data_IF_892312470303
#
_entry.id   IF_892312470303
#
_cell.length_a   1.000
_cell.length_b   1.000
_cell.length_c   1.000
_cell.angle_alpha   90.00
_cell.angle_beta   90.00
_cell.angle_gamma   90.00
#
_symmetry.space_group_name_H-M   'P 1'
#
loop_
_entity.id
_entity.type
_entity.pdbx_description
1 polymer ?
#
# COMPACT_ATOMS: atom_id res chain seq x y z
N UNK A 1 -11.85 8.67 15.01
CA UNK A 1 -11.27 8.31 13.88
C UNK A 1 -11.22 9.48 12.66
N UNK A 2 -10.69 9.47 11.72
CA UNK A 2 -11.21 10.37 10.74
C UNK A 2 -11.12 9.45 9.64
N UNK A 3 -12.19 9.63 8.53
CA UNK A 3 -12.47 9.40 7.45
C UNK A 3 -11.37 9.53 6.14
N UNK A 4 -11.42 9.15 5.53
CA UNK A 4 -10.56 10.04 4.25
C UNK A 4 -11.42 9.48 2.92
N UNK A 5 -11.18 10.53 2.30
CA UNK A 5 -12.00 10.32 0.46
C UNK A 5 -10.68 10.09 -0.43
N UNK A 6 -10.91 9.77 -1.79
CA UNK A 6 -9.90 9.91 -3.07
C UNK A 6 -9.40 10.68 -3.10
N UNK A 7 -7.75 11.08 -3.31
CA UNK A 7 -7.47 12.53 -3.25
C UNK A 7 -6.66 13.24 -2.14
N UNK A 8 -7.67 12.52 -1.08
CA UNK A 8 -7.50 13.79 0.59
C UNK A 8 -6.16 13.59 0.97
N UNK A 9 -5.28 14.25 1.86
CA UNK A 9 -4.27 14.27 2.40
C UNK A 9 -4.56 14.55 3.51
N UNK A 10 -3.68 13.24 4.68
CA UNK A 10 -3.36 13.44 6.34
C UNK A 10 -2.15 14.18 6.31
N UNK A 11 -1.64 15.35 7.24
CA UNK A 11 -0.59 15.45 8.10
C UNK A 11 -0.05 14.49 9.21
N UNK A 12 0.64 12.91 9.07
CA UNK A 12 0.74 12.32 10.32
C UNK A 12 1.37 12.98 11.12
N UNK A 13 3.28 13.51 10.78
CA UNK A 13 3.87 14.02 12.19
C UNK A 13 3.49 15.15 12.48
N UNK A 14 2.99 16.46 11.43
CA UNK A 14 2.46 17.38 11.78
C UNK A 14 1.38 17.61 12.91
N UNK A 15 0.40 16.51 12.75
CA UNK A 15 -0.53 16.44 13.94
C UNK A 15 -0.39 15.48 15.29
N UNK A 16 0.88 14.86 14.76
CA UNK A 16 1.22 13.47 15.98
C UNK A 16 2.16 14.02 16.48
N UNK A 17 2.76 15.07 17.12
CA UNK A 17 4.43 15.25 17.10
C UNK A 17 5.22 13.72 17.55
N UNK A 18 6.46 13.13 17.32
CA UNK A 18 6.76 12.22 17.99
C UNK A 18 6.43 11.10 17.36
N UNK A 19 5.73 10.92 16.66
CA UNK A 19 4.79 9.57 15.79
C UNK A 19 6.43 9.21 15.36
N UNK A 20 6.81 8.06 16.14
CA UNK A 20 8.16 7.02 15.44
C UNK A 20 8.20 6.93 13.99
N UNK A 21 6.99 6.32 13.24
CA UNK A 21 6.75 5.35 12.88
C UNK A 21 5.23 5.27 12.76
N UNK A 22 4.88 4.18 11.32
CA UNK A 22 3.23 3.99 11.33
C UNK A 22 3.37 2.23 10.73
N UNK A 23 2.28 1.96 11.27
CA UNK A 23 1.45 0.74 10.16
C UNK A 23 0.37 1.27 9.75
N UNK A 24 0.79 0.68 8.11
CA UNK A 24 0.02 0.78 7.27
C UNK A 24 -0.38 -0.81 6.99
N UNK A 25 -1.82 -0.92 7.49
CA UNK A 25 -2.73 -2.18 7.58
C UNK A 25 -3.85 -1.93 6.03
N UNK A 26 -4.05 -2.65 5.42
CA UNK A 26 -4.75 -3.44 3.95
C UNK A 26 -5.57 -4.60 4.53
N UNK A 27 -6.19 -4.15 4.00
CA UNK A 27 -7.64 -4.95 4.21
C UNK A 27 -8.79 -5.28 3.14
N UNK A 28 -9.26 -6.55 2.56
CA UNK A 28 -10.18 -6.39 2.11
C UNK A 28 -11.22 -7.84 2.14
N UNK A 29 -12.26 -7.85 1.66
CA UNK A 29 -13.44 -8.83 1.64
C UNK A 29 -13.91 -8.94 0.48
N UNK A 30 -13.27 -10.92 0.28
CA UNK A 30 -13.79 -11.17 -1.19
C UNK A 30 -14.96 -12.28 -0.88
N UNK A 31 -15.46 -12.49 -1.54
CA UNK A 31 -17.09 -13.35 -1.63
C UNK A 31 -16.56 -14.56 -1.99
N UNK A 32 -16.84 -15.74 -1.49
CA UNK A 32 -16.23 -17.26 -1.80
C UNK A 32 -17.06 -17.20 -3.15
N UNK A 33 -16.73 -17.83 -3.80
CA UNK A 33 -16.95 -18.40 -5.40
C UNK A 33 -16.41 -19.81 -5.57
N UNK A 34 -17.55 -20.24 -6.39
CA UNK A 34 -16.87 -22.04 -6.95
C UNK A 34 -16.31 -21.82 -8.18
N UNK A 35 -15.56 -20.61 -8.59
CA UNK A 35 -14.65 -20.33 -9.72
C UNK A 35 -13.54 -19.81 -8.89
N UNK A 36 -12.44 -19.46 -9.86
CA UNK A 36 -10.90 -19.02 -8.99
C UNK A 36 -11.16 -17.69 -8.31
N UNK A 37 -10.46 -18.19 -7.15
CA UNK A 37 -10.69 -16.85 -6.44
C UNK A 37 -9.26 -15.80 -6.81
N UNK A 38 -9.28 -14.84 -6.64
CA UNK A 38 -7.93 -14.20 -6.82
C UNK A 38 -7.74 -13.71 -5.39
N UNK A 39 -6.31 -14.68 -5.43
CA UNK A 39 -5.98 -14.44 -3.52
C UNK A 39 -5.02 -13.09 -4.18
N UNK A 40 -5.43 -11.84 -3.53
CA UNK A 40 -4.88 -10.73 -3.50
C UNK A 40 -3.24 -11.04 -2.44
N UNK A 41 -2.29 -9.89 -2.95
CA UNK A 41 -1.11 -9.89 -1.94
C UNK A 41 -0.75 -8.41 -2.19
N UNK A 42 -0.13 -7.81 -1.26
CA UNK A 42 0.23 -6.62 -1.25
C UNK A 42 1.86 -6.17 -1.43
N UNK A 43 2.05 -5.09 -2.29
CA UNK A 43 3.56 -4.47 -2.11
C UNK A 43 3.42 -3.56 -2.01
N UNK A 44 4.42 -2.83 -1.11
CA UNK A 44 5.34 -1.54 -0.92
C UNK A 44 6.15 -0.87 -2.04
N UNK A 45 6.02 0.26 -2.63
CA UNK A 45 7.28 0.75 -3.81
C UNK A 45 7.67 1.83 -2.57
N UNK A 46 8.86 1.28 -2.41
CA UNK A 46 10.03 2.91 -1.82
C UNK A 46 10.57 3.86 -3.56
N UNK A 47 10.22 5.16 -2.86
CA UNK A 47 10.23 6.05 -4.30
C UNK A 47 11.32 7.32 -4.12
N UNK A 48 12.02 7.10 -5.18
CA UNK A 48 12.97 9.12 -5.05
C UNK A 48 11.55 10.20 -5.43
N UNK A 49 12.33 11.07 -5.23
CA UNK A 49 11.85 12.46 -5.94
C UNK A 49 10.96 12.50 -7.01
N UNK A 50 11.97 11.57 -8.29
CA UNK A 50 10.46 11.55 -9.77
C UNK A 50 9.68 10.84 -9.39
N UNK A 51 9.23 10.34 -8.26
CA UNK A 51 7.86 9.07 -7.83
C UNK A 51 8.34 7.80 -8.70
N UNK A 52 9.46 7.61 -8.97
CA UNK A 52 10.16 5.55 -9.40
C UNK A 52 10.38 5.47 -8.34
N UNK A 53 10.27 4.05 -8.62
CA UNK A 53 11.42 2.93 -7.41
C UNK A 53 12.37 3.18 -7.48
N UNK A 54 13.30 3.61 -6.12
CA UNK A 54 14.78 3.78 -6.59
C UNK A 54 15.71 2.40 -7.01
N UNK A 55 15.10 1.29 -6.50
CA UNK A 55 15.73 -0.06 -7.36
C UNK A 55 14.44 -1.35 -7.43
N UNK A 56 14.83 -2.31 -7.68
CA UNK A 56 13.98 -3.88 -7.39
C UNK A 56 14.05 -3.92 -6.32
N UNK A 57 15.35 -3.53 -5.46
CA UNK A 57 15.68 -3.56 -4.02
C UNK A 57 14.57 -2.94 -2.88
N UNK A 58 14.08 -2.30 -3.56
CA UNK A 58 13.33 -1.16 -3.19
C UNK A 58 11.67 -1.85 -2.80
N UNK A 59 11.44 -2.32 -2.92
CA UNK A 59 9.93 -3.00 -3.20
C UNK A 59 9.72 -3.83 -1.84
N UNK A 60 9.25 -4.07 -1.39
CA UNK A 60 8.74 -4.49 -0.05
C UNK A 60 7.32 -5.59 -0.47
N UNK A 61 7.08 -6.65 0.03
CA UNK A 61 6.20 -7.84 0.01
C UNK A 61 7.06 -9.39 0.11
N UNK A 62 5.76 -10.06 0.16
CA UNK A 62 6.08 -11.30 1.44
C UNK A 62 8.02 -12.11 0.69
N UNK A 63 7.75 -11.83 -0.62
CA UNK A 63 9.27 -12.69 -0.85
C UNK A 63 10.97 -11.68 -0.46
N UNK A 64 10.15 -10.19 -0.12
CA UNK A 64 11.53 -9.25 0.21
C UNK A 64 10.82 -8.35 1.32
N UNK A 65 11.06 -8.91 2.32
CA UNK A 65 10.32 -8.60 3.79
C UNK A 65 10.90 -7.10 3.63
N UNK A 66 11.95 -6.87 3.58
CA UNK A 66 12.51 -4.89 3.91
C UNK A 66 13.15 -4.43 3.21
N UNK A 67 13.30 -3.35 3.07
CA UNK A 67 14.21 -2.32 2.64
C UNK A 67 15.78 -2.54 3.08
N UNK A 68 17.13 -2.02 2.24
CA UNK A 68 18.26 -1.61 2.90
C UNK A 68 17.94 -0.52 4.32
N UNK A 69 18.70 -1.03 5.42
CA UNK A 69 18.32 0.16 6.47
C UNK A 69 17.14 -0.21 7.14
N UNK A 70 15.95 -1.11 7.02
CA UNK A 70 15.01 -1.81 7.53
C UNK A 70 13.86 -0.88 7.83
N UNK A 71 13.55 0.48 7.05
CA UNK A 71 12.95 1.36 7.54
C UNK A 71 11.45 1.31 6.75
N UNK A 72 11.25 -0.29 5.89
CA UNK A 72 9.89 -0.32 5.49
C UNK A 72 9.87 -1.84 5.77
N UNK A 73 8.97 -2.09 6.70
CA UNK A 73 9.18 -3.62 6.35
C UNK A 73 7.46 -4.65 6.40
N UNK A 74 7.27 -5.42 5.70
CA UNK A 74 6.65 -6.29 5.28
C UNK A 74 6.17 -7.07 6.99
N UNK A 75 4.96 -7.06 7.33
CA UNK A 75 4.36 -7.65 8.86
C UNK A 75 3.36 -8.46 8.37
N UNK A 76 2.73 -8.83 7.18
CA UNK A 76 1.77 -10.38 6.82
C UNK A 76 0.31 -9.74 7.56
N UNK A 77 0.01 -10.66 7.71
CA UNK A 77 -1.72 -10.12 7.92
C UNK A 77 -2.02 -10.28 9.52
N UNK A 78 -2.97 -9.78 10.27
CA UNK A 78 -3.58 -9.75 11.42
C UNK A 78 -5.12 -10.48 11.17
N UNK A 79 -5.60 -10.50 12.60
CA UNK A 79 -7.57 -10.81 12.68
C UNK A 79 -8.16 -9.65 11.98
N UNK A 80 -8.23 -8.50 11.69
CA UNK A 80 -8.67 -7.74 11.16
C UNK A 80 -8.05 -6.99 10.03
N UNK A 81 -6.72 -7.13 9.14
CA UNK A 81 -6.46 -6.78 8.16
C UNK A 81 -5.45 -8.14 7.41
N UNK A 82 -5.68 -7.51 5.88
CA UNK A 82 -5.19 -9.27 5.63
C UNK A 82 -3.75 -8.86 5.43
N UNK A 83 -3.52 -7.56 4.76
CA UNK A 83 -1.91 -7.45 5.17
C UNK A 83 -1.43 -6.58 5.61
N UNK A 84 0.30 -6.15 6.61
CA UNK A 84 0.36 -5.08 7.37
C UNK A 84 1.78 -4.20 6.69
N UNK A 85 2.21 -3.43 6.47
CA UNK A 85 3.30 -2.89 6.10
C UNK A 85 4.06 -1.98 6.95
N UNK A 86 5.16 -2.22 8.12
CA UNK A 86 5.74 -1.11 9.20
C UNK A 86 6.52 0.04 8.42
N UNK A 87 6.52 1.48 8.73
CA UNK A 87 7.25 2.01 8.40
C UNK A 87 7.81 2.96 9.55
N UNK A 88 9.42 3.03 9.78
CA UNK A 88 9.99 3.43 11.19
C UNK A 88 10.62 4.91 10.40
N UNK A 89 9.70 5.87 10.64
CA UNK A 89 10.19 7.69 9.68
C UNK A 89 11.96 7.34 10.16
N UNK A 90 12.49 7.74 11.53
CA UNK A 90 13.81 7.44 11.22
C UNK A 90 15.08 6.32 10.33
N UNK A 91 14.57 5.72 10.14
CA UNK A 91 14.89 4.45 9.24
C UNK A 91 14.94 4.87 7.82
N UNK A 92 13.77 5.25 7.65
CA UNK A 92 13.56 5.83 5.89
C UNK A 92 14.92 6.90 5.83
N UNK A 93 15.47 6.45 4.66
CA UNK A 93 17.00 6.94 4.37
C UNK A 93 16.28 8.74 3.69
N UNK A 94 17.30 9.78 3.10
CA UNK A 94 16.36 11.09 3.25
C UNK A 94 16.37 11.53 1.56
N UNK A 95 16.69 10.04 0.50
CA UNK A 95 16.81 10.43 -0.63
C UNK A 95 15.49 9.24 -0.99
N UNK A 96 14.27 9.25 -0.42
CA UNK A 96 12.76 8.58 -0.03
C UNK A 96 12.09 9.88 0.44
N UNK A 97 11.46 9.93 -1.52
CA UNK A 97 10.53 10.95 -1.07
C UNK A 97 9.22 10.17 -0.90
N UNK A 98 8.52 9.15 -1.07
CA UNK A 98 7.69 8.52 -0.91
C UNK A 98 7.35 6.90 -0.71
N UNK A 99 6.65 6.47 -0.17
CA UNK A 99 6.17 4.88 -0.27
C UNK A 99 4.38 4.72 -0.82
N UNK A 100 5.00 3.97 -1.49
CA UNK A 100 3.07 4.10 -2.14
C UNK A 100 2.64 2.38 -2.04
N UNK A 101 1.23 2.22 -1.69
CA UNK A 101 1.55 1.02 -1.09
C UNK A 101 0.15 0.42 -1.95
N UNK A 102 -0.16 -1.02 -2.64
CA UNK A 102 -1.10 -1.46 -3.41
C UNK A 102 -1.58 -3.16 -2.93
N UNK A 103 -2.54 -3.44 -3.74
CA UNK A 103 -2.59 -4.87 -3.39
C UNK A 103 -2.57 -5.31 -5.38
N UNK A 104 -2.70 -6.30 -5.61
CA UNK A 104 -2.70 -6.99 -6.68
C UNK A 104 -2.63 -8.86 -6.99
N UNK A 105 -3.36 -8.71 -7.80
CA UNK A 105 -3.62 -10.10 -8.36
C UNK A 105 -1.64 -10.97 -9.05
N UNK A 106 -0.90 -11.71 -8.42
CA UNK A 106 -0.36 -12.25 -9.05
C UNK A 106 -0.58 -13.04 -10.21
N UNK A 107 -0.24 -13.13 -11.34
CA UNK A 107 -0.66 -13.52 -12.97
C UNK A 107 -0.01 -15.20 -12.50
N UNK A 108 1.30 -14.98 -11.91
CA UNK A 108 2.16 -16.10 -12.28
C UNK A 108 1.88 -17.45 -11.44
N UNK A 109 1.69 -16.74 -9.75
CA UNK A 109 1.77 -17.82 -8.85
C UNK A 109 0.57 -17.72 -8.29
N UNK A 110 -0.50 -16.71 -8.61
CA UNK A 110 -2.24 -17.16 -8.43
C UNK A 110 -3.19 -17.61 -9.63
N UNK A 111 -2.57 -17.51 -11.22
CA UNK A 111 -3.46 -17.87 -12.11
C UNK A 111 -3.81 -16.10 -12.81
N UNK A 112 -4.59 -16.28 -13.47
CA UNK A 112 -5.03 -14.70 -14.03
C UNK A 112 -6.47 -14.58 -13.45
N UNK A 113 -6.40 -13.42 -13.01
CA UNK A 113 -7.60 -12.93 -11.84
C UNK A 113 -7.82 -11.50 -11.93
N UNK A 114 -9.14 -10.52 -11.50
CA UNK A 114 -9.16 -9.51 -11.29
C UNK A 114 -9.74 -9.47 -9.39
N UNK A 115 -9.95 -7.95 -9.25
CA UNK A 115 -10.72 -8.01 -8.17
C UNK A 115 -12.24 -7.79 -8.22
N UNK A 116 -12.47 -8.68 -8.54
CA UNK A 116 -14.05 -8.74 -9.20
C UNK A 116 -14.44 -9.50 -8.52
N UNK A 117 -13.68 -10.43 -7.60
CA UNK A 117 -14.45 -11.08 -6.05
C UNK A 117 -14.60 -10.63 -5.19
N UNK A 118 -13.45 -9.23 -5.03
CA UNK A 118 -13.68 -8.10 -3.90
C UNK A 118 -14.69 -7.59 -3.63
N UNK A 119 -15.52 -7.01 -2.48
CA UNK A 119 -16.47 -6.39 -2.00
C UNK A 119 -16.57 -5.28 -1.32
N UNK A 120 -15.22 -5.35 -0.53
CA UNK A 120 -14.73 -3.97 -0.07
C UNK A 120 -13.05 -4.29 0.05
N UNK A 121 -12.53 -2.97 -0.14
CA UNK A 121 -11.08 -2.69 0.27
C UNK A 121 -10.97 -1.51 0.97
N UNK A 122 -9.91 -1.38 2.11
CA UNK A 122 -9.61 -0.39 2.82
C UNK A 122 -8.24 -0.28 3.09
N UNK A 123 -7.77 0.86 3.13
CA UNK A 123 -5.76 1.23 3.98
C UNK A 123 -6.56 1.87 5.44
N UNK A 124 -6.05 1.35 6.73
CA UNK A 124 -5.68 2.01 7.69
C UNK A 124 -4.46 2.69 7.70
N UNK A 125 -4.16 3.62 8.64
CA UNK A 125 -2.86 3.87 9.35
C UNK A 125 -2.71 3.92 10.83
N UNK A 126 -2.27 3.24 11.53
CA UNK A 126 -2.36 3.47 12.83
C UNK A 126 -0.78 3.86 13.36
N UNK A 127 -0.64 4.12 14.47
CA UNK A 127 0.76 3.95 15.13
C UNK A 127 0.91 2.27 15.82
N UNK A 128 2.35 2.73 16.30
CA UNK A 128 3.13 1.19 16.34
C UNK A 128 2.52 0.26 17.22
N UNK A 129 1.22 1.11 18.18
CA UNK A 129 0.50 -0.08 18.83
C UNK A 129 -0.53 -0.29 18.29
N UNK A 130 -0.72 0.16 17.09
CA UNK A 130 -2.15 -0.36 16.75
C UNK A 130 -3.22 0.42 16.55
N UNK A 131 -3.07 1.48 17.62
CA UNK A 131 -4.35 2.31 17.21
C UNK A 131 -4.18 3.19 15.95
N UNK A 132 -5.71 3.42 15.88
CA UNK A 132 -5.69 3.68 14.26
C UNK A 132 -6.05 5.24 14.29
N UNK A 133 -5.52 5.91 13.19
CA UNK A 133 -4.90 7.17 13.09
C UNK A 133 -6.37 7.55 12.14
N UNK A 134 -6.32 7.02 11.12
CA UNK A 134 -7.23 7.15 10.08
C UNK A 134 -7.41 6.02 9.48
N UNK A 135 -8.33 6.42 8.41
CA UNK A 135 -9.18 4.87 7.64
C UNK A 135 -9.56 5.74 6.21
N UNK A 136 -9.23 5.03 4.86
CA UNK A 136 -9.81 4.98 3.63
C UNK A 136 -10.32 3.74 3.66
N UNK A 137 -11.65 3.75 3.21
CA UNK A 137 -12.99 2.99 2.64
C UNK A 137 -12.40 3.11 0.85
N UNK A 138 -11.83 1.97 0.34
CA UNK A 138 -11.73 2.66 -1.32
C UNK A 138 -13.34 2.45 -2.00
N UNK A 139 -14.03 3.36 -2.62
CA UNK A 139 -15.15 3.68 -3.30
C UNK A 139 -14.75 2.70 -4.64
N UNK A 140 -15.95 2.06 -4.49
CA UNK A 140 -15.96 1.51 -6.12
C UNK A 140 -14.75 1.49 -6.97
N UNK A 141 -14.74 -0.10 -6.37
CA UNK A 141 -13.50 -0.27 -7.29
C UNK A 141 -13.35 -0.92 -8.64
N UNK A 142 -14.21 -1.02 -9.21
CA UNK A 142 -14.88 -1.52 -10.86
C UNK A 142 -13.96 -3.13 -10.88
N UNK A 143 -13.78 -3.70 -9.76
CA UNK A 143 -12.93 -4.86 -9.71
C UNK A 143 -13.26 -5.94 -10.78
N UNK A 144 -14.17 -6.11 -11.65
CA UNK A 144 -14.23 -6.59 -12.50
C UNK A 144 -13.00 -6.57 -13.60
N UNK A 145 -12.48 -5.17 -14.05
CA UNK A 145 -11.01 -5.25 -14.97
C UNK A 145 -10.13 -4.82 -13.97
N UNK A 146 -9.65 -4.78 -13.01
CA UNK A 146 -8.57 -4.11 -12.18
C UNK A 146 -7.86 -5.29 -11.82
N UNK A 147 -6.79 -4.96 -12.08
CA UNK A 147 -5.92 -6.22 -11.33
C UNK A 147 -4.58 -5.91 -10.80
N UNK A 148 -4.91 -4.63 -10.56
CA UNK A 148 -3.81 -4.02 -8.96
C UNK A 148 -4.26 -2.87 -8.81
N UNK A 149 -4.06 -2.39 -7.55
CA UNK A 149 -5.04 -1.44 -7.15
C UNK A 149 -3.70 -0.33 -6.07
N UNK A 150 -3.80 0.94 -5.95
CA UNK A 150 -2.95 1.84 -5.10
C UNK A 150 -4.24 1.76 -3.98
N UNK A 151 -4.06 1.85 -2.58
CA UNK A 151 -4.40 2.06 -1.40
C UNK A 151 -3.82 3.48 -1.30
N UNK A 152 -2.96 3.62 -1.44
CA UNK A 152 -2.42 5.11 -0.78
C UNK A 152 -0.94 5.11 -1.04
N UNK A 153 -0.51 6.13 -0.33
CA UNK A 153 1.03 6.60 -0.49
C UNK A 153 1.27 7.33 1.01
N UNK A 154 2.34 7.09 1.62
CA UNK A 154 2.85 8.04 2.40
C UNK A 154 4.07 9.03 1.47
N UNK A 155 4.27 10.13 1.81
CA UNK A 155 5.00 10.98 1.36
C UNK A 155 5.44 12.42 2.26
N UNK A 156 6.77 12.71 1.85
CA UNK A 156 7.70 13.38 2.90
C UNK A 156 6.99 15.16 1.92
N UNK A 157 6.68 16.08 2.85
CA UNK A 157 6.33 17.27 2.73
C UNK A 157 6.90 17.95 3.72
N UNK A 158 8.35 18.56 3.20
CA UNK A 158 8.84 19.34 4.02
C UNK A 158 9.55 18.57 5.17
N UNK A 159 9.64 18.37 6.19
CA UNK A 159 10.09 17.57 6.86
C UNK A 159 9.37 16.93 7.74
N UNK A 160 7.79 17.13 7.25
CA UNK A 160 7.04 16.01 7.79
C UNK A 160 6.37 14.62 7.09
N UNK A 161 5.81 13.87 7.54
CA UNK A 161 5.40 12.72 7.18
C UNK A 161 3.83 12.71 6.35
N UNK A 162 3.46 12.93 5.58
CA UNK A 162 1.85 12.87 5.18
C UNK A 162 1.21 11.87 4.50
N UNK A 163 -0.12 11.33 4.74
CA UNK A 163 -0.64 10.13 3.78
C UNK A 163 -1.19 10.66 3.17
N UNK A 164 -1.75 10.00 1.71
CA UNK A 164 -2.46 10.35 1.04
C UNK A 164 -3.49 9.16 0.22
N UNK A 165 -4.79 9.52 0.67
CA UNK A 165 -5.64 8.14 -0.36
C UNK A 165 -5.57 8.22 -1.97
N UNK A 166 -5.21 7.52 -2.08
CA UNK A 166 -5.58 7.46 -3.86
C UNK A 166 -6.84 6.39 -4.01
N UNK A 167 -6.70 4.84 -3.83
CA UNK A 167 -7.79 4.05 -4.53
C UNK A 167 -7.96 4.03 -6.09
N UNK A 168 -6.95 3.96 -6.72
CA UNK A 168 -6.33 4.12 -8.22
C UNK A 168 -6.09 2.40 -8.53
N UNK A 169 -7.59 2.23 -9.67
CA UNK A 169 -7.04 0.82 -10.23
C UNK A 169 -5.94 0.73 -11.44
N UNK A 170 -5.29 -0.05 -11.59
CA UNK A 170 -4.35 -0.85 -12.90
C UNK A 170 -5.28 -1.77 -13.91
N UNK A 171 -5.77 -1.57 -15.15
CA UNK A 171 -6.37 -2.90 -15.60
C UNK A 171 -5.12 -3.65 -16.17
N UNK A 172 -4.01 -3.36 -16.40
CA UNK A 172 -3.16 -4.27 -17.15
C UNK A 172 -2.28 -4.26 -15.79
N UNK A 173 -2.51 -4.28 -14.36
CA UNK A 173 -2.35 -4.86 -13.26
C UNK A 173 -0.58 -4.36 -13.15
N UNK A 174 0.68 -5.06 -12.65
CA UNK A 174 1.60 -5.06 -12.75
C UNK A 174 2.84 -4.40 -13.58
N UNK A 175 2.11 -4.69 -14.74
CA UNK A 175 2.48 -3.86 -16.06
C UNK A 175 2.95 -2.21 -16.46
N UNK A 176 1.15 -1.96 -15.62
CA UNK A 176 1.16 -0.82 -15.68
C UNK A 176 1.76 -0.16 -14.31
N UNK A 177 1.65 -1.14 -13.07
CA UNK A 177 2.59 -0.40 -11.91
C UNK A 177 4.30 -0.45 -11.98
N UNK A 178 4.42 -1.33 -12.90
CA UNK A 178 6.06 -1.19 -13.63
C UNK A 178 6.20 -0.28 -14.33
N UNK A 179 5.59 0.37 -15.41
CA UNK A 179 5.40 1.39 -15.99
C UNK A 179 5.93 2.43 -14.98
N UNK A 180 4.81 3.08 -14.93
CA UNK A 180 4.31 4.22 -13.76
C UNK A 180 5.36 4.31 -13.01
N UNK A 181 6.24 3.10 -12.29
CA UNK A 181 7.24 3.26 -11.15
C UNK A 181 8.77 2.94 -11.82
N UNK A 182 8.67 3.02 -12.76
CA UNK A 182 9.73 2.54 -13.32
C UNK A 182 11.08 1.35 -13.31
N UNK A 183 9.55 0.43 -12.77
CA UNK A 183 10.45 -1.27 -12.57
C UNK A 183 10.08 -2.23 -13.75
N UNK A 184 11.36 -2.91 -13.45
CA UNK A 184 11.19 -4.17 -14.29
C UNK A 184 10.68 -5.41 -13.74
N UNK A 185 8.99 -5.62 -13.50
CA UNK A 185 8.57 -6.94 -12.89
C UNK A 185 8.17 -8.13 -13.61
#
# INVERSE_FOLDING_TARGET
MASMVAGSNAPLTAENPGLPGVIIAMGWTAVPSNGPQSELTSMAIVCGADGRALSPEHLVFFNQLTTAGGGVRFAGGEARDAEQVDVEFARVPADVAKISFLAYVDPELRGPGTFAAVRSAYVRVARPDGSELLRFDIPEMHGDRIKAMMFGELYRHRDDWKFRALGQGYENGLVGVAQDFGLDL
#
